data_IF_250071420350
#
_entry.id   IF_250071420350
#
_cell.length_a   1.000
_cell.length_b   1.000
_cell.length_c   1.000
_cell.angle_alpha   90.00
_cell.angle_beta   90.00
_cell.angle_gamma   90.00
#
_symmetry.space_group_name_H-M   'P 1'
#
loop_
_entity.id
_entity.type
_entity.pdbx_description
1 polymer ?
2 polymer ?
3 water ?
#
# COMPACT_ATOMS: atom_id res chain seq x y z
N UNK A 1 6.07 5.71 6.82
CA UNK A 1 4.95 5.80 5.91
C UNK A 1 4.82 4.54 5.07
N UNK A 2 3.95 4.61 4.06
CA UNK A 2 3.56 3.40 3.33
C UNK A 2 4.73 2.76 2.60
N UNK A 3 5.67 3.56 2.10
CA UNK A 3 6.80 2.97 1.38
C UNK A 3 7.69 2.17 2.33
N UNK A 4 7.99 2.73 3.50
CA UNK A 4 8.80 2.00 4.47
C UNK A 4 8.13 0.69 4.88
N UNK A 5 6.82 0.72 5.07
CA UNK A 5 6.11 -0.44 5.61
C UNK A 5 5.67 -1.46 4.55
N UNK A 6 5.52 -1.05 3.29
CA UNK A 6 4.99 -1.94 2.26
C UNK A 6 5.92 -2.23 1.07
N UNK A 7 6.91 -1.37 0.83
CA UNK A 7 7.89 -1.59 -0.21
C UNK A 7 9.19 -2.00 0.39
N UNK A 8 9.73 -1.21 1.31
CA UNK A 8 11.00 -1.57 1.94
C UNK A 8 10.87 -2.79 2.85
N UNK A 9 9.64 -3.07 3.30
CA UNK A 9 9.35 -4.26 4.09
C UNK A 9 8.04 -4.84 3.58
N UNK A 10 7.71 -6.04 4.08
CA UNK A 10 6.53 -6.76 3.60
C UNK A 10 5.26 -6.05 4.06
N UNK A 11 4.34 -5.82 3.13
CA UNK A 11 3.10 -5.13 3.41
C UNK A 11 2.13 -6.03 4.20
N UNK A 12 1.03 -5.43 4.67
CA UNK A 12 -0.02 -6.16 5.36
C UNK A 12 -1.36 -5.51 5.04
N UNK A 13 -2.44 -6.29 5.19
CA UNK A 13 -3.76 -5.72 4.93
C UNK A 13 -4.11 -4.65 5.95
N UNK A 14 -3.75 -4.87 7.22
CA UNK A 14 -4.00 -3.88 8.26
C UNK A 14 -3.42 -2.54 7.86
N UNK A 15 -2.19 -2.55 7.34
CA UNK A 15 -1.52 -1.30 6.99
C UNK A 15 -2.06 -0.72 5.70
N UNK A 16 -2.29 -1.55 4.67
CA UNK A 16 -2.88 -1.02 3.44
C UNK A 16 -4.20 -0.32 3.73
N UNK A 17 -5.06 -0.95 4.55
CA UNK A 17 -6.37 -0.36 4.81
C UNK A 17 -6.30 0.95 5.57
N UNK A 18 -5.21 1.21 6.29
CA UNK A 18 -5.09 2.51 6.93
C UNK A 18 -5.01 3.64 5.93
N UNK A 19 -4.71 3.33 4.67
CA UNK A 19 -4.64 4.34 3.63
C UNK A 19 -5.91 4.42 2.78
N UNK A 20 -6.91 3.58 3.04
CA UNK A 20 -8.20 3.76 2.39
C UNK A 20 -8.93 4.96 2.98
N UNK A 21 -9.73 5.62 2.15
CA UNK A 21 -10.54 6.75 2.60
C UNK A 21 -11.71 6.21 3.43
N UNK B 1 -2.07 -11.26 -2.74
CA UNK B 1 -1.19 -10.22 -3.28
C UNK B 1 -0.73 -9.20 -2.23
N UNK B 2 -1.40 -9.15 -1.08
CA UNK B 2 -1.13 -8.08 -0.11
C UNK B 2 0.16 -8.33 0.66
N UNK B 3 0.45 -9.58 1.00
CA UNK B 3 1.49 -9.88 1.99
C UNK B 3 2.83 -10.12 1.31
N UNK B 4 3.34 -9.06 0.68
CA UNK B 4 4.63 -9.12 -0.01
C UNK B 4 5.19 -7.70 -0.09
N UNK B 5 6.41 -7.58 -0.62
CA UNK B 5 6.93 -6.25 -0.94
C UNK B 5 6.19 -5.70 -2.15
N UNK B 6 5.64 -4.50 -2.00
CA UNK B 6 4.84 -3.85 -3.04
C UNK B 6 5.43 -2.47 -3.27
N UNK B 7 6.01 -2.25 -4.45
CA UNK B 7 6.62 -0.97 -4.71
C UNK B 7 6.01 -0.33 -5.90
N UNK B 8 6.03 0.99 -5.89
CA UNK B 8 5.59 1.77 -7.05
C UNK B 8 4.20 1.42 -7.55
N UNK B 9 4.07 1.14 -8.86
CA UNK B 9 2.74 0.86 -9.38
C UNK B 9 2.11 -0.37 -8.74
N UNK B 10 2.94 -1.30 -8.26
CA UNK B 10 2.40 -2.49 -7.61
C UNK B 10 1.68 -2.11 -6.32
N UNK B 11 2.22 -1.14 -5.59
CA UNK B 11 1.59 -0.70 -4.35
C UNK B 11 0.31 0.07 -4.62
N UNK B 12 0.30 0.97 -5.61
CA UNK B 12 -0.97 1.66 -5.87
C UNK B 12 -2.01 0.69 -6.43
N UNK B 13 -1.59 -0.35 -7.17
CA UNK B 13 -2.55 -1.34 -7.62
C UNK B 13 -3.17 -2.08 -6.44
N UNK B 14 -2.35 -2.45 -5.44
CA UNK B 14 -2.89 -3.14 -4.27
C UNK B 14 -3.85 -2.24 -3.50
N UNK B 15 -3.49 -0.96 -3.32
CA UNK B 15 -4.39 -0.02 -2.67
C UNK B 15 -5.71 0.09 -3.43
N UNK B 16 -5.62 0.21 -4.75
CA UNK B 16 -6.82 0.32 -5.57
C UNK B 16 -7.74 -0.89 -5.38
N UNK B 17 -7.17 -2.10 -5.42
CA UNK B 17 -7.99 -3.30 -5.31
C UNK B 17 -8.56 -3.47 -3.90
N UNK B 18 -7.77 -3.17 -2.88
CA UNK B 18 -8.24 -3.38 -1.51
C UNK B 18 -9.27 -2.31 -1.12
N UNK B 19 -9.02 -1.05 -1.48
CA UNK B 19 -9.84 0.04 -0.97
C UNK B 19 -11.17 0.19 -1.70
N UNK B 20 -11.28 -0.31 -2.92
CA UNK B 20 -12.57 -0.28 -3.62
C UNK B 20 -13.10 1.13 -3.81
N UNK B 21 -14.42 1.27 -3.69
CA UNK B 21 -15.07 2.56 -3.93
C UNK B 21 -14.69 3.62 -2.89
N UNK B 22 -14.06 3.23 -1.78
CA UNK B 22 -13.56 4.21 -0.83
C UNK B 22 -12.51 5.10 -1.47
N UNK B 23 -11.70 4.54 -2.35
CA UNK B 23 -10.51 5.23 -2.75
C UNK B 23 -9.48 5.19 -1.63
N UNK B 24 -8.39 5.91 -1.85
CA UNK B 24 -7.23 5.78 -0.98
C UNK B 24 -6.34 7.00 -1.15
N UNK B 25 -5.36 7.12 -0.27
CA UNK B 25 -4.29 8.08 -0.44
C UNK B 25 -2.95 7.37 -0.52
N UNK B 26 -2.13 7.81 -1.46
CA UNK B 26 -0.79 7.27 -1.67
C UNK B 26 0.16 8.40 -1.34
N UNK B 27 0.75 8.35 -0.14
CA UNK B 27 1.58 9.42 0.40
C UNK B 27 2.95 8.85 0.73
N UNK B 28 3.83 8.71 -0.26
CA UNK B 28 5.19 8.23 0.03
C UNK B 28 5.95 9.29 0.82
N UNK B 29 6.34 8.94 2.04
CA UNK B 29 6.96 9.88 2.97
C UNK B 29 8.20 10.55 2.38
#
# INVERSE_FOLDING_TARGET
GIVEQCUASVCSLYQLENYCNM
FVNQHLUGSHLVEALYLVCGERGFFYTPKAM
#
